data_IF_576123841940
#
_entry.id   IF_576123841940
#
_cell.length_a   1.000
_cell.length_b   1.000
_cell.length_c   1.000
_cell.angle_alpha   90.00
_cell.angle_beta   90.00
_cell.angle_gamma   90.00
#
_symmetry.space_group_name_H-M   'P 1'
#
loop_
_entity.id
_entity.type
_entity.pdbx_description
1 polymer ?
#
# COMPACT_ATOMS: atom_id res chain seq x y z
N UNK A 1 -5.90 5.02 54.40
CA UNK A 1 -5.75 5.73 53.39
C UNK A 1 -4.56 6.10 53.16
N UNK A 2 -3.70 5.72 52.32
CA UNK A 2 -2.33 5.70 51.94
C UNK A 2 -2.13 6.51 50.93
N UNK A 3 -2.04 7.93 51.13
CA UNK A 3 -2.08 8.83 50.35
C UNK A 3 -0.74 8.65 49.27
N UNK A 4 -1.06 8.37 48.22
CA UNK A 4 -0.05 8.24 47.27
C UNK A 4 0.66 9.17 46.67
N UNK A 5 1.75 9.98 47.37
CA UNK A 5 2.59 11.34 47.11
C UNK A 5 2.57 10.77 45.76
N UNK A 6 2.62 11.67 44.43
CA UNK A 6 2.61 11.29 43.39
C UNK A 6 4.30 12.30 43.00
N UNK A 7 5.32 11.23 43.19
CA UNK A 7 6.96 11.77 43.12
C UNK A 7 6.68 12.75 41.84
N UNK A 8 7.26 14.48 42.20
CA UNK A 8 7.08 15.42 41.06
C UNK A 8 8.19 14.65 40.47
N UNK A 9 7.62 14.60 38.92
CA UNK A 9 9.03 14.17 37.90
C UNK A 9 9.52 15.19 37.84
N UNK A 10 11.37 15.42 38.00
CA UNK A 10 11.85 16.19 37.38
C UNK A 10 12.36 16.88 35.84
N UNK A 11 12.40 15.76 35.41
CA UNK A 11 12.74 15.31 34.08
C UNK A 11 10.97 15.53 32.73
N UNK A 12 11.17 16.25 32.04
CA UNK A 12 9.99 16.28 31.17
C UNK A 12 9.77 15.51 29.97
N UNK A 13 8.69 14.38 30.24
CA UNK A 13 8.97 13.67 29.31
C UNK A 13 8.42 14.14 27.69
N UNK A 14 7.61 15.01 27.83
CA UNK A 14 7.55 15.72 26.29
C UNK A 14 8.88 16.50 25.50
N UNK A 15 10.12 16.51 26.38
CA UNK A 15 11.30 16.77 25.69
C UNK A 15 12.09 15.49 25.20
N UNK A 16 11.56 14.37 25.91
CA UNK A 16 12.26 13.04 25.42
C UNK A 16 11.94 12.77 23.92
N UNK A 17 12.86 12.36 23.42
CA UNK A 17 12.34 11.79 22.22
C UNK A 17 12.60 10.08 21.95
N UNK A 18 12.10 9.40 21.80
CA UNK A 18 12.10 7.29 22.00
C UNK A 18 13.16 6.94 20.62
N UNK A 19 13.60 8.02 19.73
CA UNK A 19 14.45 7.64 18.77
C UNK A 19 15.31 8.44 19.49
N UNK A 20 16.00 9.08 19.81
CA UNK A 20 17.01 9.79 20.29
C UNK A 20 16.99 9.80 21.68
N UNK A 21 16.92 8.84 22.32
CA UNK A 21 16.33 8.75 23.65
C UNK A 21 17.72 9.05 24.62
N UNK A 22 18.56 7.90 24.32
CA UNK A 22 19.69 9.04 25.14
C UNK A 22 20.46 10.19 25.32
N UNK A 23 20.63 10.58 24.12
CA UNK A 23 20.66 12.34 24.14
C UNK A 23 19.96 13.06 24.33
N UNK A 24 18.33 12.54 24.16
CA UNK A 24 17.47 13.79 24.60
C UNK A 24 17.21 13.65 26.17
N UNK A 25 17.73 12.74 26.97
CA UNK A 25 17.40 12.48 27.94
C UNK A 25 18.86 13.13 28.61
N UNK A 26 19.87 12.81 28.45
CA UNK A 26 20.81 13.56 28.67
C UNK A 26 20.81 14.92 28.78
N UNK A 27 20.25 15.93 27.27
CA UNK A 27 19.98 16.94 27.56
C UNK A 27 19.02 18.10 28.32
N UNK A 28 18.07 17.05 28.50
CA UNK A 28 17.13 17.22 29.84
C UNK A 28 17.52 17.02 31.50
N UNK A 29 18.50 16.13 31.41
CA UNK A 29 18.90 16.25 32.52
C UNK A 29 19.84 17.32 33.10
N UNK A 30 21.09 17.92 31.98
CA UNK A 30 21.30 18.85 32.14
C UNK A 30 20.99 20.25 32.49
N UNK A 31 19.70 20.62 31.47
CA UNK A 31 18.51 21.48 31.42
C UNK A 31 18.10 21.33 33.29
N UNK A 32 17.83 20.69 33.77
CA UNK A 32 17.31 20.38 34.99
C UNK A 32 18.46 20.43 36.03
N UNK A 33 19.85 20.18 35.69
CA UNK A 33 20.42 20.28 36.87
C UNK A 33 20.69 19.25 37.74
N UNK A 34 20.22 17.99 36.87
CA UNK A 34 20.27 16.60 37.48
C UNK A 34 21.89 16.23 37.58
N UNK A 35 22.58 16.67 35.96
CA UNK A 35 23.31 16.48 35.43
C UNK A 35 24.45 17.85 35.80
N UNK A 36 25.99 17.33 36.19
CA UNK A 36 26.64 18.91 36.59
C UNK A 36 27.53 18.73 35.52
N UNK A 37 28.21 19.80 35.14
CA UNK A 37 29.29 20.37 33.87
C UNK A 37 30.59 19.23 34.06
N UNK A 38 30.58 18.37 35.10
CA UNK A 38 31.81 17.39 35.30
C UNK A 38 31.14 15.97 34.93
N UNK A 39 30.35 15.90 35.16
CA UNK A 39 29.73 15.20 34.61
C UNK A 39 29.21 14.07 33.16
N UNK A 40 28.66 15.74 32.59
CA UNK A 40 28.21 15.62 31.17
C UNK A 40 29.79 15.07 30.52
N UNK A 41 31.11 16.07 30.80
CA UNK A 41 32.19 15.35 30.18
C UNK A 41 32.75 14.53 30.13
N UNK A 42 32.54 13.70 31.54
CA UNK A 42 32.82 12.16 31.81
C UNK A 42 31.92 11.20 31.06
N UNK A 43 30.70 11.43 30.77
CA UNK A 43 29.67 10.88 30.17
C UNK A 43 30.17 10.90 28.76
N UNK A 44 30.63 11.72 28.75
CA UNK A 44 30.68 12.24 26.64
C UNK A 44 31.74 11.64 26.89
N UNK A 45 33.24 12.01 27.19
CA UNK A 45 34.54 11.36 27.33
C UNK A 45 34.48 9.63 27.55
N UNK A 46 33.30 8.79 27.97
CA UNK A 46 33.61 7.56 28.29
C UNK A 46 32.61 6.79 26.43
N UNK A 47 31.41 7.95 26.20
CA UNK A 47 30.79 7.81 24.91
C UNK A 47 32.06 7.85 23.93
N UNK A 48 32.87 8.56 23.56
CA UNK A 48 34.12 8.57 22.79
C UNK A 48 35.12 7.86 22.65
N UNK A 49 35.42 6.91 24.46
CA UNK A 49 36.31 5.96 24.40
C UNK A 49 35.43 4.88 23.79
N UNK A 50 34.39 4.71 23.99
CA UNK A 50 33.64 3.71 23.40
C UNK A 50 33.18 3.09 22.03
N UNK A 51 33.57 4.83 21.76
CA UNK A 51 33.21 4.52 19.82
C UNK A 51 34.84 4.67 19.51
N UNK A 52 35.84 4.85 19.93
CA UNK A 52 36.92 4.33 19.18
C UNK A 52 37.63 2.99 19.03
N UNK A 53 36.97 2.55 20.52
CA UNK A 53 36.91 0.58 20.72
C UNK A 53 36.05 0.38 19.35
N UNK A 54 34.92 0.60 19.25
CA UNK A 54 33.85 -0.05 18.31
C UNK A 54 34.00 0.12 16.32
N UNK A 55 35.32 1.43 16.72
CA UNK A 55 35.54 1.69 15.59
C UNK A 55 37.08 0.77 15.51
N UNK A 56 37.73 0.63 15.60
CA UNK A 56 39.15 -0.26 16.14
C UNK A 56 38.54 -1.80 15.55
N UNK A 57 37.60 -1.90 16.45
CA UNK A 57 36.71 -3.59 16.11
C UNK A 57 36.06 -3.61 14.23
N UNK A 58 35.42 -2.58 14.43
CA UNK A 58 35.03 -2.30 12.97
C UNK A 58 36.19 -2.79 11.58
N UNK A 59 37.70 -1.77 11.85
CA UNK A 59 38.35 -1.88 10.65
C UNK A 59 39.29 -3.45 11.08
N UNK A 60 38.92 -4.68 11.74
CA UNK A 60 39.80 -5.60 12.30
C UNK A 60 41.02 -5.36 13.01
N UNK A 61 41.32 -4.03 13.42
CA UNK A 61 42.69 -3.57 13.48
C UNK A 61 43.80 -2.89 12.41
N UNK A 62 42.94 -2.99 11.25
CA UNK A 62 44.08 -3.18 9.90
C UNK A 62 44.24 -1.52 9.42
N UNK A 63 43.67 -0.81 10.03
CA UNK A 63 43.86 0.82 9.53
C UNK A 63 43.34 1.62 11.09
N UNK A 64 44.26 3.19 11.35
CA UNK A 64 43.86 3.60 11.75
C UNK A 64 43.09 4.81 11.55
N UNK A 65 42.30 4.37 10.13
CA UNK A 65 41.46 5.47 9.76
C UNK A 65 40.33 5.08 9.32
N UNK A 66 38.80 5.88 9.88
CA UNK A 66 37.66 5.50 9.61
C UNK A 66 37.01 6.76 8.59
N UNK A 67 36.21 6.26 7.82
CA UNK A 67 35.34 7.89 7.33
C UNK A 67 34.69 8.25 8.56
N UNK A 68 34.43 9.84 8.23
CA UNK A 68 33.84 10.24 9.36
C UNK A 68 32.36 10.28 9.69
N UNK A 69 31.64 9.74 8.64
CA UNK A 69 30.16 9.53 8.40
C UNK A 69 30.08 7.79 8.88
N UNK A 70 31.00 7.34 8.76
CA UNK A 70 30.86 5.74 9.42
C UNK A 70 31.29 6.14 10.90
N UNK A 71 32.04 6.72 11.30
CA UNK A 71 32.09 6.46 12.91
C UNK A 71 31.30 7.61 13.36
N UNK A 72 30.50 8.79 12.86
CA UNK A 72 28.88 9.06 13.02
C UNK A 72 28.12 7.81 12.81
N UNK A 73 27.75 7.37 12.32
CA UNK A 73 26.67 5.93 12.03
C UNK A 73 27.16 4.94 13.00
N UNK A 74 28.57 4.80 13.29
CA UNK A 74 28.73 3.73 14.95
C UNK A 74 28.59 4.47 16.02
N UNK A 75 28.64 5.74 16.12
CA UNK A 75 27.95 6.47 17.43
C UNK A 75 26.32 6.63 17.53
N UNK A 76 25.88 6.89 16.53
CA UNK A 76 24.42 6.82 16.35
C UNK A 76 23.91 5.03 17.13
N UNK A 77 24.42 4.34 16.45
CA UNK A 77 24.17 2.78 16.86
C UNK A 77 24.59 2.55 18.17
N UNK A 78 25.48 3.10 18.68
CA UNK A 78 26.13 2.81 20.27
C UNK A 78 24.72 3.74 21.15
N UNK A 79 24.66 4.93 20.81
CA UNK A 79 23.53 5.75 21.55
C UNK A 79 21.82 5.30 21.51
N UNK A 80 21.61 4.79 20.45
CA UNK A 80 20.38 3.78 19.92
C UNK A 80 20.53 2.57 21.67
N UNK A 81 21.05 1.97 21.31
CA UNK A 81 21.40 0.60 21.64
C UNK A 81 21.16 1.09 23.61
N UNK A 82 21.91 1.85 23.93
CA UNK A 82 23.01 2.33 25.33
C UNK A 82 21.08 3.00 25.52
N UNK A 83 20.63 3.80 24.83
CA UNK A 83 18.94 4.27 25.01
C UNK A 83 17.70 3.19 25.13
N UNK A 84 17.98 2.26 24.35
CA UNK A 84 16.55 1.10 24.49
C UNK A 84 17.00 0.51 25.95
N UNK A 85 18.27 0.26 26.67
CA UNK A 85 18.08 -0.05 28.30
C UNK A 85 17.97 1.18 28.79
N UNK A 86 18.23 2.14 28.55
CA UNK A 86 17.74 3.26 29.50
C UNK A 86 15.90 3.81 29.69
N UNK A 87 15.46 3.21 28.55
CA UNK A 87 13.78 3.32 28.49
C UNK A 87 13.39 2.02 28.87
N UNK A 88 14.19 1.07 29.61
CA UNK A 88 13.62 0.20 29.81
C UNK A 88 13.57 -0.24 31.39
N UNK A 89 14.45 1.20 31.98
CA UNK A 89 14.65 1.61 33.46
C UNK A 89 13.06 1.87 33.87
N UNK A 90 12.31 1.81 35.59
CA UNK A 90 11.03 2.49 35.72
C UNK A 90 11.14 3.94 35.63
N UNK A 91 12.10 4.63 35.46
CA UNK A 91 12.07 5.94 35.23
C UNK A 91 13.06 6.77 35.13
N UNK A 92 12.56 8.03 34.63
CA UNK A 92 13.76 8.69 33.80
C UNK A 92 15.02 9.08 34.98
N UNK A 93 14.54 8.99 36.43
CA UNK A 93 15.49 9.51 37.66
C UNK A 93 16.41 8.00 37.87
N UNK A 94 15.93 6.81 37.46
CA UNK A 94 16.98 5.78 37.47
C UNK A 94 17.54 5.73 36.09
N UNK A 95 17.36 5.99 34.74
CA UNK A 95 17.90 6.47 33.93
C UNK A 95 19.01 7.12 34.00
N UNK A 96 18.98 8.54 34.66
CA UNK A 96 19.69 9.45 34.55
C UNK A 96 20.56 9.22 35.92
N UNK A 97 20.41 8.71 36.88
CA UNK A 97 21.37 7.81 38.16
C UNK A 97 22.11 6.77 37.68
N UNK A 98 21.76 5.60 36.35
CA UNK A 98 22.16 4.79 35.77
C UNK A 98 23.47 5.35 34.87
N UNK A 99 23.35 6.20 33.94
CA UNK A 99 24.36 7.21 33.60
C UNK A 99 25.43 7.96 34.09
N UNK A 100 25.05 8.29 35.20
CA UNK A 100 26.28 9.03 36.23
C UNK A 100 27.31 8.15 37.10
N UNK A 101 26.91 6.83 37.44
CA UNK A 101 27.16 5.60 38.30
C UNK A 101 27.33 4.57 37.50
N UNK A 102 26.98 4.38 36.10
CA UNK A 102 27.49 3.08 35.47
C UNK A 102 28.25 3.69 34.53
N UNK A 103 29.09 2.45 34.25
CA UNK A 103 29.86 2.43 33.23
C UNK A 103 29.40 2.11 31.57
N UNK A 104 29.53 3.13 31.12
CA UNK A 104 28.79 3.33 28.92
C UNK A 104 28.69 1.82 28.48
N UNK A 105 29.77 1.19 28.76
CA UNK A 105 29.79 -0.39 28.28
C UNK A 105 29.29 -0.80 28.96
N UNK A 106 29.36 -1.25 29.94
CA UNK A 106 27.75 -1.94 30.79
C UNK A 106 26.20 -1.79 30.18
N UNK A 107 26.16 -0.58 30.11
CA UNK A 107 25.18 0.22 29.98
C UNK A 107 24.61 -0.15 28.75
N UNK A 108 25.70 -0.21 27.52
CA UNK A 108 25.81 -0.71 26.02
C UNK A 108 25.37 -2.27 26.11
N UNK A 109 26.02 -3.20 27.04
CA UNK A 109 25.78 -4.18 26.85
C UNK A 109 24.61 -5.25 27.35
N UNK A 110 24.07 -4.41 28.63
CA UNK A 110 22.40 -4.44 28.64
C UNK A 110 21.44 -3.62 27.47
N UNK A 111 21.93 -3.16 26.77
CA UNK A 111 21.65 -2.62 25.67
C UNK A 111 20.82 -2.99 24.30
N UNK A 112 22.13 -4.00 24.32
CA UNK A 112 22.47 -5.18 23.41
C UNK A 112 21.96 -6.25 23.52
N UNK A 113 21.59 -6.93 24.28
CA UNK A 113 20.39 -8.12 24.83
C UNK A 113 19.55 -7.56 24.38
N UNK A 114 18.82 -6.87 25.28
CA UNK A 114 17.43 -6.08 24.56
C UNK A 114 16.75 -5.80 23.07
N UNK A 115 18.15 -5.32 22.51
CA UNK A 115 17.94 -5.40 21.20
C UNK A 115 17.63 -6.54 20.74
N UNK A 116 18.67 -7.43 21.11
CA UNK A 116 18.58 -8.78 20.21
C UNK A 116 17.45 -9.28 20.66
N UNK A 117 16.91 -9.28 22.22
CA UNK A 117 15.33 -10.00 22.45
C UNK A 117 14.51 -8.94 21.57
N UNK A 118 14.63 -8.17 21.15
CA UNK A 118 13.66 -7.34 20.54
C UNK A 118 13.77 -7.95 18.90
N UNK A 119 14.45 -8.23 18.44
CA UNK A 119 15.18 -8.56 16.94
C UNK A 119 14.42 -10.30 17.10
N UNK A 120 14.44 -11.25 17.99
CA UNK A 120 13.53 -12.53 18.25
C UNK A 120 12.18 -12.10 18.35
N UNK A 121 11.78 -11.46 19.01
CA UNK A 121 10.34 -10.89 19.04
C UNK A 121 9.45 -10.38 17.51
N UNK A 122 10.28 -9.48 16.71
CA UNK A 122 10.32 -8.62 15.39
C UNK A 122 9.91 -9.94 14.75
N UNK A 123 10.83 -11.04 14.69
CA UNK A 123 10.89 -12.36 13.67
C UNK A 123 9.81 -13.44 13.93
N UNK A 124 9.69 -12.99 15.84
CA UNK A 124 8.41 -13.79 15.64
C UNK A 124 6.95 -13.41 15.15
N UNK A 125 6.77 -11.80 15.45
CA UNK A 125 5.53 -11.04 14.67
C UNK A 125 5.81 -11.09 13.14
N UNK A 126 6.96 -11.05 12.37
CA UNK A 126 6.61 -11.40 11.36
C UNK A 126 6.33 -12.59 10.80
N UNK A 127 6.37 -13.92 11.46
CA UNK A 127 5.82 -15.37 11.47
C UNK A 127 4.81 -15.05 11.37
N UNK A 128 3.78 -14.35 12.71
CA UNK A 128 2.38 -14.45 12.76
C UNK A 128 1.89 -13.67 11.50
N UNK A 129 2.22 -12.45 11.30
CA UNK A 129 1.58 -11.54 10.42
C UNK A 129 1.41 -12.35 8.66
N UNK A 130 2.83 -13.80 8.17
CA UNK A 130 2.82 -14.28 7.59
C UNK A 130 1.56 -15.17 7.81
N UNK A 131 1.12 -15.65 9.19
CA UNK A 131 0.19 -17.07 9.12
C UNK A 131 -1.11 -16.04 9.12
N UNK A 132 -1.70 -14.59 9.44
CA UNK A 132 -2.46 -13.81 9.30
C UNK A 132 -3.47 -13.39 8.12
N UNK A 133 -1.66 -13.65 7.70
CA UNK A 133 -1.93 -12.85 6.21
C UNK A 133 -3.30 -12.82 5.45
N UNK A 134 -3.83 -11.45 5.13
CA UNK A 134 -4.90 -11.08 3.78
C UNK A 134 -4.77 -11.90 2.44
N UNK A 135 -5.64 -12.69 2.01
CA UNK A 135 -5.81 -12.65 0.49
C UNK A 135 -6.13 -11.67 0.02
N UNK A 136 -5.77 -10.70 -0.90
CA UNK A 136 -5.74 -9.90 -1.33
C UNK A 136 -4.79 -9.38 -2.65
N UNK A 137 -5.18 -9.16 -3.59
CA UNK A 137 -4.78 -8.34 -4.72
C UNK A 137 -3.49 -6.84 -4.77
N UNK A 138 -3.82 -6.43 -3.67
CA UNK A 138 -3.16 -4.70 -3.31
C UNK A 138 -1.66 -5.45 -3.40
N UNK A 139 -0.45 -4.78 -4.39
CA UNK A 139 0.44 -5.22 -4.41
C UNK A 139 0.97 -4.85 -2.76
N UNK A 140 1.23 -3.64 -2.49
CA UNK A 140 1.79 -2.84 -1.44
C UNK A 140 1.86 -3.60 -0.35
N UNK A 141 0.75 -4.21 0.13
CA UNK A 141 0.63 -4.94 1.13
C UNK A 141 0.93 -6.47 1.09
N UNK A 142 1.03 -6.86 -0.03
CA UNK A 142 1.72 -8.11 -0.16
C UNK A 142 3.31 -7.73 -0.35
N UNK A 143 4.07 -6.88 -0.91
CA UNK A 143 5.07 -6.62 -1.50
C UNK A 143 5.72 -5.83 0.12
N UNK A 144 5.06 -5.66 1.19
CA UNK A 144 5.48 -5.03 2.29
C UNK A 144 5.98 -6.91 2.91
N UNK A 145 4.98 -7.45 3.12
CA UNK A 145 5.40 -8.48 4.00
C UNK A 145 6.33 -9.79 3.26
N UNK A 146 6.57 -9.75 1.88
CA UNK A 146 7.63 -10.48 1.20
C UNK A 146 8.50 -10.68 1.96
N UNK A 147 9.54 -11.60 1.59
CA UNK A 147 10.73 -11.56 1.66
C UNK A 147 11.93 -10.52 0.61
N UNK A 148 11.38 -9.43 -0.05
CA UNK A 148 12.00 -8.40 -0.20
C UNK A 148 11.39 -7.24 -0.22
N UNK A 149 10.61 -7.20 1.63
CA UNK A 149 9.74 -6.01 2.30
C UNK A 149 10.60 -6.26 3.52
N UNK A 150 9.76 -6.30 4.59
CA UNK A 150 10.40 -6.74 5.91
C UNK A 150 11.08 -8.06 5.55
N UNK A 151 11.45 -8.76 5.45
CA UNK A 151 12.60 -9.92 4.89
C UNK A 151 13.51 -9.26 4.60
N UNK A 152 14.09 -8.12 4.28
CA UNK A 152 15.15 -7.98 4.02
C UNK A 152 15.86 -7.34 5.61
N UNK A 153 14.98 -7.12 6.73
CA UNK A 153 15.60 -6.72 7.52
C UNK A 153 16.26 -7.79 8.67
N UNK A 154 15.01 -8.99 8.40
CA UNK A 154 16.03 -10.32 9.41
C UNK A 154 17.41 -10.52 8.30
N UNK A 155 17.56 -10.42 7.36
CA UNK A 155 18.95 -10.70 6.31
C UNK A 155 20.17 -9.83 6.86
N UNK A 156 20.23 -8.12 6.49
CA UNK A 156 20.54 -7.04 6.45
C UNK A 156 21.12 -6.23 8.00
N UNK A 157 20.24 -6.85 8.72
CA UNK A 157 20.07 -5.87 10.30
C UNK A 157 20.96 -5.72 11.20
N UNK A 158 22.05 -5.28 10.69
CA UNK A 158 23.37 -5.11 12.23
C UNK A 158 23.58 -4.42 13.03
N UNK A 159 22.96 -5.36 14.19
CA UNK A 159 22.61 -4.57 15.40
C UNK A 159 24.08 -4.50 15.97
N UNK A 160 25.12 -4.56 15.88
CA UNK A 160 26.32 -4.22 16.41
C UNK A 160 27.31 -2.38 15.90
N UNK A 161 26.97 -2.40 14.35
CA UNK A 161 27.76 -1.11 13.86
C UNK A 161 26.39 -0.66 13.55
N UNK A 162 25.00 -0.53 13.67
CA UNK A 162 24.01 -0.44 12.38
C UNK A 162 22.21 -0.14 13.09
N UNK A 163 22.64 -0.83 14.92
CA UNK A 163 21.40 -0.72 15.63
C UNK A 163 20.50 -0.05 15.36
N UNK A 164 20.54 1.47 14.81
CA UNK A 164 19.68 2.13 14.88
C UNK A 164 18.76 2.56 13.39
N UNK A 165 19.55 1.59 12.30
CA UNK A 165 18.73 1.73 11.12
C UNK A 165 17.81 0.54 11.15
N UNK A 166 16.89 0.53 10.05
CA UNK A 166 15.51 -0.69 9.73
C UNK A 166 15.65 -0.77 8.28
N UNK A 167 17.19 -1.69 7.44
CA UNK A 167 16.77 -2.02 6.50
C UNK A 167 15.76 -2.71 5.49
N UNK A 168 14.98 -1.90 5.38
CA UNK A 168 13.29 -2.96 4.81
C UNK A 168 12.90 -1.90 3.42
N UNK A 169 11.76 -2.68 3.13
CA UNK A 169 10.84 -1.49 1.94
C UNK A 169 9.65 -2.16 2.24
N UNK A 170 9.20 -0.55 3.06
CA UNK A 170 7.51 -1.03 3.58
C UNK A 170 6.77 0.34 3.16
N UNK A 171 6.04 -0.29 2.72
CA UNK A 171 4.98 0.37 1.67
C UNK A 171 3.47 0.60 1.69
N UNK A 172 3.48 -0.66 2.44
CA UNK A 172 2.22 -0.27 3.17
C UNK A 172 1.92 0.63 4.75
N UNK A 173 1.44 1.48 4.53
CA UNK A 173 1.13 2.03 5.83
C UNK A 173 0.01 1.36 6.36
N UNK A 174 -0.06 1.71 7.98
CA UNK A 174 -1.01 1.59 8.54
C UNK A 174 -2.00 2.51 9.08
N UNK A 175 -2.83 1.98 9.44
CA UNK A 175 -4.08 3.01 9.93
C UNK A 175 -3.58 3.54 11.27
N UNK A 176 -2.17 3.49 12.55
CA UNK A 176 -2.18 3.77 13.12
C UNK A 176 -0.42 3.75 13.10
N UNK A 177 -0.36 5.38 12.44
CA UNK A 177 1.54 4.84 11.57
C UNK A 177 2.35 4.84 13.36
N UNK A 178 3.33 4.33 13.02
CA UNK A 178 4.85 3.95 14.11
C UNK A 178 5.16 5.45 13.93
N UNK A 179 5.15 6.29 14.98
CA UNK A 179 6.18 7.35 15.13
C UNK A 179 6.86 7.31 16.57
N UNK A 180 8.26 8.33 16.20
CA UNK A 180 9.47 8.34 16.92
C UNK A 180 9.84 7.30 17.53
N UNK A 181 9.79 5.94 16.70
CA UNK A 181 10.60 5.18 16.64
C UNK A 181 11.64 4.69 15.32
N UNK A 182 12.95 4.15 15.63
CA UNK A 182 13.86 3.56 15.09
C UNK A 182 14.38 1.98 14.92
N UNK A 183 15.17 1.50 14.41
CA UNK A 183 16.00 0.56 14.24
C UNK A 183 15.07 -0.74 14.32
N UNK A 184 15.08 -2.13 15.25
CA UNK A 184 14.07 -2.91 15.81
C UNK A 184 13.13 -2.87 16.73
N UNK A 185 12.64 -1.44 17.11
CA UNK A 185 11.80 -1.21 18.03
C UNK A 185 10.96 -0.54 16.75
N UNK A 186 11.13 0.36 15.82
CA UNK A 186 10.06 0.51 14.71
C UNK A 186 9.62 -0.55 13.68
N UNK A 187 10.15 -1.53 13.51
CA UNK A 187 9.90 -3.00 13.14
C UNK A 187 8.61 -3.36 14.13
N UNK A 188 9.44 -3.88 15.01
CA UNK A 188 8.74 -4.90 15.83
C UNK A 188 7.36 -3.93 16.90
N UNK A 189 7.18 -2.84 16.56
CA UNK A 189 5.65 -2.13 16.68
C UNK A 189 4.85 -1.93 15.58
N UNK A 190 5.52 -1.64 14.48
CA UNK A 190 4.82 -1.81 12.58
C UNK A 190 4.07 -3.46 12.51
N UNK A 191 5.36 -4.57 13.05
CA UNK A 191 4.50 -5.44 12.92
C UNK A 191 3.59 -5.94 14.10
N UNK A 192 2.96 -5.49 14.98
CA UNK A 192 2.30 -5.76 16.30
C UNK A 192 1.16 -4.94 15.65
N UNK A 193 1.08 -4.06 14.96
CA UNK A 193 0.12 -2.95 14.69
C UNK A 193 -0.30 -3.80 13.67
N UNK A 194 0.64 -4.26 12.46
CA UNK A 194 0.02 -4.83 11.15
C UNK A 194 -0.75 -6.13 11.54
N UNK A 195 -0.38 -7.18 12.68
CA UNK A 195 -0.66 -8.18 12.67
C UNK A 195 -2.42 -7.69 13.46
N UNK A 196 -2.36 -6.79 14.12
CA UNK A 196 -3.84 -6.20 15.03
C UNK A 196 -5.08 -6.25 13.32
N UNK A 197 -3.96 -5.21 12.71
CA UNK A 197 -4.96 -4.77 11.54
C UNK A 197 -5.67 -6.39 10.79
N UNK A 198 -4.40 -7.01 10.23
CA UNK A 198 -5.05 -8.55 9.76
C UNK A 198 -6.04 -9.14 11.22
N UNK A 199 -5.91 -8.87 12.22
CA UNK A 199 -6.72 -10.36 12.87
C UNK A 199 -8.24 -9.37 12.79
N UNK A 200 -8.08 -8.02 12.74
CA UNK A 200 -9.45 -7.50 12.62
C UNK A 200 -10.00 -7.72 11.30
N UNK A 201 -8.96 -7.96 10.23
CA UNK A 201 -9.51 -7.80 8.56
C UNK A 201 -9.95 -9.70 8.50
N UNK A 202 -9.67 -10.48 9.34
CA UNK A 202 -9.74 -12.08 9.28
C UNK A 202 -11.22 -12.77 9.94
N UNK A 203 -11.66 -11.21 10.35
CA UNK A 203 -13.29 -11.70 10.86
C UNK A 203 -14.16 -12.03 9.69
N UNK A 204 -14.03 -11.05 7.94
CA UNK A 204 -14.78 -10.83 7.46
C UNK A 204 -14.16 -11.87 6.08
N UNK A 205 -15.04 -12.35 5.41
CA UNK A 205 -14.43 -13.14 3.93
C UNK A 205 -13.58 -12.24 3.19
N UNK A 206 -12.62 -13.02 2.59
CA UNK A 206 -11.98 -12.34 1.52
C UNK A 206 -12.41 -11.57 0.43
N UNK A 207 -13.59 -12.05 0.14
CA UNK A 207 -14.93 -11.91 -0.96
C UNK A 207 -14.82 -10.54 -0.44
N UNK A 208 -15.71 -10.43 0.43
CA UNK A 208 -16.98 -9.24 0.80
C UNK A 208 -15.14 -7.91 0.64
N UNK A 209 -13.83 -8.17 1.31
CA UNK A 209 -13.27 -7.45 1.26
C UNK A 209 -12.85 -7.32 -0.04
N UNK A 210 -12.67 -7.97 -0.81
CA UNK A 210 -12.55 -7.90 -2.66
C UNK A 210 -13.21 -6.55 -2.94
N UNK A 211 -14.62 -6.98 -2.27
CA UNK A 211 -16.20 -6.34 -2.98
C UNK A 211 -15.93 -4.57 -2.84
N UNK A 212 -15.79 -4.66 -1.56
CA UNK A 212 -15.45 -3.27 -1.23
C UNK A 212 -14.45 -2.70 -1.67
N UNK A 213 -13.18 -3.25 -1.86
CA UNK A 213 -12.13 -2.49 -2.18
C UNK A 213 -12.01 -2.31 -3.55
N UNK A 214 -12.98 -3.26 -4.58
CA UNK A 214 -13.20 -2.84 -6.02
C UNK A 214 -14.55 -1.27 -6.15
N UNK A 215 -15.20 -1.65 -4.98
CA UNK A 215 -15.91 -0.72 -4.98
C UNK A 215 -15.73 1.01 -4.46
N UNK A 216 -14.25 0.96 -3.63
CA UNK A 216 -13.51 2.50 -3.43
C UNK A 216 -12.76 2.65 -4.41
N UNK A 217 -11.71 1.29 -5.50
CA UNK A 217 -11.39 2.03 -6.90
C UNK A 217 -11.46 0.81 -7.36
N UNK A 218 -11.78 0.83 -8.23
CA UNK A 218 -11.46 -0.65 -9.65
C UNK A 218 -9.68 -1.04 -9.45
N UNK A 219 -8.84 -0.10 -9.34
CA UNK A 219 -7.50 -0.52 -9.34
C UNK A 219 -7.01 -0.35 -8.16
N UNK A 220 -7.72 -1.02 -7.03
CA UNK A 220 -7.38 -0.75 -5.50
C UNK A 220 -6.37 -1.38 -5.00
N UNK A 221 -5.59 -2.67 -6.88
CA UNK A 221 -4.73 -3.34 -6.32
C UNK A 221 -3.11 -2.85 -6.43
N UNK A 222 -2.88 -1.37 -7.18
CA UNK A 222 -2.16 -0.27 -7.21
C UNK A 222 -2.10 0.75 -6.35
N UNK A 223 -3.24 0.73 -5.25
CA UNK A 223 -3.63 1.80 -4.12
C UNK A 223 -2.72 1.81 -2.99
N UNK A 224 -1.82 2.94 -2.76
CA UNK A 224 -1.36 3.13 -1.27
C UNK A 224 -2.44 3.54 0.23
N UNK A 225 -3.38 2.14 0.14
CA UNK A 225 -4.19 2.08 0.68
C UNK A 225 -4.52 1.64 2.13
N UNK A 226 -4.49 1.79 3.19
CA UNK A 226 -4.71 0.80 4.52
C UNK A 226 -5.89 0.10 4.57
N UNK A 227 -6.00 -1.35 3.90
CA UNK A 227 -6.78 -1.93 4.10
C UNK A 227 -8.12 -2.37 5.31
N UNK A 228 -6.90 -2.40 6.24
CA UNK A 228 -8.07 -2.31 7.80
C UNK A 228 -8.86 -0.82 7.64
N UNK A 229 -8.62 0.46 7.53
CA UNK A 229 -9.00 1.59 7.60
C UNK A 229 -10.19 1.43 6.82
N UNK A 230 -10.18 1.08 5.63
CA UNK A 230 -11.43 0.86 4.85
C UNK A 230 -12.32 -0.27 5.35
N UNK A 231 -11.89 -1.62 5.66
CA UNK A 231 -12.90 -2.38 6.30
C UNK A 231 -13.17 -1.53 7.59
N UNK A 232 -12.41 -1.19 9.00
CA UNK A 232 -13.24 -0.52 10.04
C UNK A 232 -14.52 0.22 9.49
N UNK A 233 -14.37 1.23 8.69
CA UNK A 233 -14.91 2.38 8.37
C UNK A 233 -15.72 1.53 7.75
N UNK A 234 -16.32 0.94 6.43
CA UNK A 234 -17.53 0.11 6.13
C UNK A 234 -18.43 -0.67 7.10
N UNK A 235 -17.24 -1.16 7.94
CA UNK A 235 -18.22 -2.11 9.18
C UNK A 235 -18.69 -1.16 10.30
N UNK A 236 -18.32 -0.19 10.64
CA UNK A 236 -19.23 1.09 11.34
C UNK A 236 -20.20 1.45 10.70
N UNK A 237 -19.75 1.76 8.98
CA UNK A 237 -21.07 2.30 8.32
C UNK A 237 -22.27 1.36 8.25
N UNK A 238 -22.14 -0.18 7.99
CA UNK A 238 -22.67 -1.19 8.71
C UNK A 238 -23.77 -1.06 10.08
N UNK A 239 -23.08 -0.86 11.05
CA UNK A 239 -23.71 -0.55 11.98
C UNK A 239 -24.59 0.64 12.55
N UNK A 240 -24.24 1.32 11.62
CA UNK A 240 -25.17 2.59 11.64
C UNK A 240 -26.34 2.64 10.90
N UNK A 241 -26.04 2.09 9.69
CA UNK A 241 -26.93 1.40 9.17
C UNK A 241 -27.64 0.73 9.12
N UNK A 242 -27.55 -0.32 10.35
CA UNK A 242 -28.31 -1.56 10.91
C UNK A 242 -28.48 -2.76 10.08
N UNK A 243 -27.02 -2.60 9.33
CA UNK A 243 -26.67 -4.01 8.30
C UNK A 243 -25.57 -5.11 9.25
N UNK A 244 -25.75 -6.19 8.40
CA UNK A 244 -24.72 -6.80 9.39
C UNK A 244 -23.11 -6.64 8.89
N UNK A 245 -22.28 -6.10 9.72
CA UNK A 245 -21.15 -5.72 9.38
C UNK A 245 -19.86 -6.94 8.68
N UNK A 246 -20.51 -8.37 8.94
CA UNK A 246 -19.71 -9.50 8.11
C UNK A 246 -19.83 -9.05 6.62
N UNK A 247 -20.78 -8.42 6.31
CA UNK A 247 -20.89 -8.44 4.84
C UNK A 247 -20.01 -7.21 4.18
N UNK A 248 -19.66 -6.38 4.98
CA UNK A 248 -19.33 -5.03 4.53
C UNK A 248 -19.82 -4.41 3.66
N UNK A 249 -21.69 -4.56 3.61
CA UNK A 249 -22.79 -3.85 2.38
C UNK A 249 -23.61 -2.83 2.75
N UNK A 250 -23.18 -1.64 2.17
CA UNK A 250 -24.03 -0.53 2.49
C UNK A 250 -24.45 -0.26 1.30
N UNK A 251 -25.44 0.02 0.83
CA UNK A 251 -26.40 0.70 -0.77
C UNK A 251 -26.13 2.06 -0.32
N UNK A 252 -26.08 2.16 -1.85
CA UNK A 252 -26.06 4.70 -2.15
C UNK A 252 -27.23 5.20 -1.19
N UNK A 253 -28.48 4.37 -1.05
CA UNK A 253 -29.89 5.02 -0.78
C UNK A 253 -29.49 5.35 0.80
N UNK A 254 -28.93 3.86 1.43
CA UNK A 254 -28.47 3.91 3.11
C UNK A 254 -27.37 4.58 3.23
N UNK A 255 -26.54 4.85 2.56
CA UNK A 255 -25.66 6.27 2.61
C UNK A 255 -26.07 7.23 2.66
N UNK A 256 -27.42 7.61 1.51
CA UNK A 256 -28.02 9.12 1.57
C UNK A 256 -28.43 9.32 2.77
N UNK A 257 -29.54 7.79 3.61
CA UNK A 257 -30.42 8.35 4.51
C UNK A 257 -29.38 8.47 5.84
N UNK A 258 -28.43 7.82 6.06
CA UNK A 258 -27.21 8.25 6.61
C UNK A 258 -26.42 9.49 6.75
N UNK A 259 -26.47 9.91 5.69
CA UNK A 259 -26.29 11.73 5.96
C UNK A 259 -27.02 12.42 6.10
N UNK A 260 -28.11 12.09 5.90
CA UNK A 260 -29.31 13.50 6.29
C UNK A 260 -29.73 13.08 7.78
N UNK A 261 -29.25 11.87 8.39
CA UNK A 261 -29.78 11.54 10.13
C UNK A 261 -28.31 12.74 10.59
N UNK A 262 -26.82 12.71 9.66
CA UNK A 262 -25.99 13.07 10.59
C UNK A 262 -25.48 14.38 10.32
N UNK A 263 -25.66 14.58 8.95
CA UNK A 263 -25.20 16.30 8.31
C UNK A 263 -25.26 17.54 9.64
N UNK A 264 -26.13 17.39 10.58
CA UNK A 264 -26.29 18.13 11.26
C UNK A 264 -25.34 18.55 12.91
N UNK A 265 -24.98 16.83 12.72
CA UNK A 265 -24.40 16.52 13.87
C UNK A 265 -22.98 17.74 14.81
N UNK A 266 -22.87 18.02 15.85
CA UNK A 266 -21.31 18.29 16.04
C UNK A 266 -20.33 17.70 16.10
N UNK A 267 -19.04 17.68 15.97
CA UNK A 267 -18.08 16.77 15.51
C UNK A 267 -17.84 16.07 17.32
N UNK A 268 -18.16 16.30 18.32
CA UNK A 268 -18.03 15.43 19.71
C UNK A 268 -19.87 14.78 19.67
N UNK A 269 -20.42 15.05 18.90
CA UNK A 269 -21.49 13.99 18.98
C UNK A 269 -21.32 12.63 17.99
N UNK A 270 -20.08 13.40 16.47
CA UNK A 270 -20.13 12.16 15.68
C UNK A 270 -19.10 11.30 16.24
N UNK A 271 -17.97 11.89 17.42
CA UNK A 271 -17.25 10.91 17.99
C UNK A 271 -17.99 9.83 18.98
N UNK A 272 -18.83 10.19 19.63
CA UNK A 272 -19.63 9.64 20.56
C UNK A 272 -20.46 8.47 19.20
N UNK A 273 -21.09 9.22 18.71
CA UNK A 273 -21.61 7.99 17.73
C UNK A 273 -20.59 6.98 16.81
N UNK A 274 -19.60 7.27 16.73
CA UNK A 274 -18.58 6.59 16.35
C UNK A 274 -18.06 5.47 17.29
N UNK A 275 -17.80 5.98 18.50
CA UNK A 275 -17.72 5.25 19.45
C UNK A 275 -18.37 4.20 19.90
N UNK A 276 -19.86 4.67 20.21
CA UNK A 276 -20.93 3.55 20.28
C UNK A 276 -21.25 2.59 19.12
N UNK A 277 -21.15 2.76 17.84
CA UNK A 277 -20.94 1.73 16.45
C UNK A 277 -19.89 0.65 16.91
N UNK A 278 -18.71 1.44 17.48
CA UNK A 278 -17.54 0.71 17.65
C UNK A 278 -17.71 -0.97 18.27
N UNK A 279 -18.51 -0.06 19.21
CA UNK A 279 -18.61 -0.75 20.72
C UNK A 279 -19.86 -2.15 20.34
N UNK A 280 -20.71 -1.98 19.71
CA UNK A 280 -21.65 -2.48 19.17
C UNK A 280 -21.07 -3.53 17.71
N UNK A 281 -20.17 -2.89 17.31
CA UNK A 281 -19.49 -3.58 16.27
C UNK A 281 -18.53 -4.63 16.98
N UNK A 282 -17.80 -4.25 17.99
CA UNK A 282 -17.09 -5.30 18.69
C UNK A 282 -17.83 -6.34 19.70
N UNK A 283 -18.70 -6.32 19.70
CA UNK A 283 -19.84 -7.20 20.35
C UNK A 283 -20.38 -8.60 19.19
N UNK A 284 -20.99 -7.41 18.31
CA UNK A 284 -21.26 -8.52 16.98
C UNK A 284 -20.56 -9.11 16.38
N UNK A 285 -18.91 -8.93 16.08
CA UNK A 285 -17.91 -9.99 15.73
C UNK A 285 -17.39 -10.49 17.20
N UNK A 286 -18.11 -10.52 18.24
CA UNK A 286 -16.88 -11.35 19.17
C UNK A 286 -15.89 -11.20 19.94
N UNK A 287 -15.32 -9.82 19.41
CA UNK A 287 -14.07 -9.78 19.82
C UNK A 287 -13.95 -9.10 21.35
N UNK A 288 -12.83 -10.22 21.57
CA UNK A 288 -12.49 -10.53 22.77
C UNK A 288 -10.84 -9.87 22.92
N UNK A 289 -9.93 -9.99 22.27
CA UNK A 289 -9.04 -9.43 22.12
C UNK A 289 -8.83 -8.32 23.06
N UNK A 290 -8.20 -7.87 24.10
CA UNK A 290 -7.71 -6.36 24.50
C UNK A 290 -7.08 -5.59 24.35
N UNK A 291 -6.04 -6.02 23.00
CA UNK A 291 -5.28 -5.39 22.35
C UNK A 291 -5.67 -4.77 21.13
N UNK A 292 -6.53 -5.86 20.18
CA UNK A 292 -7.48 -5.66 18.95
C UNK A 292 -8.53 -4.76 19.56
N UNK A 293 -9.16 -4.31 20.83
CA UNK A 293 -9.97 -3.85 20.99
C UNK A 293 -9.30 -1.83 21.16
N UNK A 294 -8.53 -1.97 22.20
CA UNK A 294 -7.09 -0.68 22.10
C UNK A 294 -7.18 -0.26 20.68
N UNK A 295 -6.55 -1.14 19.97
CA UNK A 295 -6.08 -0.43 18.72
C UNK A 295 -7.41 -0.04 17.27
N UNK A 296 -8.50 -0.33 17.82
CA UNK A 296 -9.97 0.07 17.12
C UNK A 296 -10.16 1.29 17.59
N UNK A 297 -9.92 1.65 18.62
CA UNK A 297 -10.46 2.75 19.56
C UNK A 297 -9.12 3.86 19.17
N UNK A 298 -8.21 3.74 19.13
CA UNK A 298 -7.17 4.19 18.60
C UNK A 298 -7.42 4.74 17.60
N UNK A 299 -7.71 3.80 16.60
CA UNK A 299 -8.18 4.24 15.02
C UNK A 299 -9.69 5.20 15.12
N UNK A 300 -10.33 5.42 15.99
CA UNK A 300 -11.83 5.87 15.95
C UNK A 300 -11.82 7.23 15.48
N UNK A 301 -10.60 8.53 15.63
CA UNK A 301 -10.62 9.81 15.80
C UNK A 301 -10.23 9.81 13.98
N UNK A 302 -9.41 8.86 13.55
CA UNK A 302 -8.94 9.44 12.22
C UNK A 302 -10.25 9.18 11.16
N UNK A 303 -11.15 8.11 11.80
CA UNK A 303 -12.47 8.20 10.68
C UNK A 303 -13.11 9.10 11.28
N UNK A 304 -13.73 9.49 12.21
CA UNK A 304 -14.03 10.49 12.37
C UNK A 304 -13.73 11.85 11.54
N UNK A 305 -12.67 11.91 11.69
CA UNK A 305 -11.93 13.06 11.34
C UNK A 305 -12.62 12.91 9.49
N UNK A 306 -12.28 12.14 8.94
CA UNK A 306 -13.00 11.73 7.35
C UNK A 306 -14.17 11.85 7.64
N UNK A 307 -14.82 11.80 8.31
CA UNK A 307 -16.52 11.38 8.45
C UNK A 307 -16.63 13.05 8.48
N UNK A 308 -16.09 13.69 9.25
CA UNK A 308 -16.44 15.38 9.37
C UNK A 308 -16.14 16.00 8.54
N UNK A 309 -14.93 15.43 7.62
CA UNK A 309 -14.31 16.50 6.07
C UNK A 309 -15.74 16.12 4.81
N UNK A 310 -16.36 14.44 5.13
CA UNK A 310 -17.11 14.15 3.89
C UNK A 310 -18.40 14.63 4.35
N UNK A 311 -18.84 15.32 5.01
CA UNK A 311 -19.98 15.83 5.64
C UNK A 311 -19.86 17.18 5.24
N UNK A 312 -18.93 17.72 5.50
CA UNK A 312 -18.69 19.24 5.17
C UNK A 312 -18.69 19.24 3.12
N UNK A 313 -17.90 18.67 3.17
CA UNK A 313 -17.57 18.47 1.67
C UNK A 313 -19.13 17.58 0.69
N UNK A 314 -20.45 17.34 1.38
CA UNK A 314 -21.31 16.44 0.87
C UNK A 314 -21.01 15.68 0.00
N UNK A 315 -20.28 14.76 0.75
CA UNK A 315 -19.27 13.60 -0.31
C UNK A 315 -19.24 12.47 0.88
N UNK A 316 -20.55 11.93 1.29
CA UNK A 316 -20.21 11.08 2.43
C UNK A 316 -19.94 9.25 1.49
N UNK A 317 -20.41 9.43 0.42
CA UNK A 317 -20.13 8.02 -0.30
C UNK A 317 -18.10 7.87 -1.04
N UNK A 318 -17.82 8.71 -0.53
CA UNK A 318 -16.29 8.49 -0.28
C UNK A 318 -15.82 8.14 0.85
N UNK A 319 -16.30 8.22 1.74
CA UNK A 319 -16.34 7.42 3.40
C UNK A 319 -16.45 6.07 3.81
N UNK A 320 -18.12 6.19 3.15
CA UNK A 320 -18.64 4.66 2.82
C UNK A 320 -18.85 4.14 1.46
N UNK A 321 -18.30 3.19 1.25
CA UNK A 321 -17.99 2.75 0.66
C UNK A 321 -19.29 1.42 -0.08
N UNK A 322 -20.12 1.66 -1.43
CA UNK A 322 -21.27 0.95 -1.65
C UNK A 322 -20.29 -0.33 -2.86
N UNK A 323 -20.48 -1.55 -2.18
CA UNK A 323 -19.43 -2.99 -2.80
C UNK A 323 -19.89 -2.95 -4.26
N UNK A 324 -18.70 -3.27 -5.09
CA UNK A 324 -19.14 -3.83 -6.35
C UNK A 324 -18.23 -5.06 -6.46
N UNK A 325 -19.42 -5.99 -7.09
CA UNK A 325 -18.91 -7.15 -7.33
C UNK A 325 -18.82 -7.56 -9.22
N UNK A 326 -16.90 -7.66 -9.69
CA UNK A 326 -16.83 -7.12 -10.67
C UNK A 326 -17.04 -8.43 -11.14
N UNK A 327 -17.45 -9.35 -10.90
CA UNK A 327 -17.98 -10.44 -11.64
C UNK A 327 -19.53 -10.40 -12.15
N UNK A 328 -20.42 -9.17 -11.61
CA UNK A 328 -21.91 -9.34 -12.31
C UNK A 328 -21.66 -7.84 -13.35
N UNK A 329 -20.37 -7.69 -13.35
CA UNK A 329 -20.48 -6.51 -15.13
C UNK A 329 -20.52 -7.35 -15.73
N UNK A 330 -21.26 -6.90 -16.84
CA UNK A 330 -21.88 -7.61 -18.29
C UNK A 330 -20.76 -7.66 -18.92
N UNK A 331 -19.87 -9.35 -19.14
CA UNK A 331 -18.69 -9.42 -19.89
C UNK A 331 -19.59 -9.48 -21.43
N UNK A 332 -18.82 -8.88 -22.18
CA UNK A 332 -19.11 -8.71 -23.46
C UNK A 332 -18.15 -10.37 -24.60
N UNK A 333 -18.83 -11.17 -24.87
CA UNK A 333 -17.93 -12.17 -25.14
C UNK A 333 -18.19 -11.77 -27.13
N UNK A 334 -17.04 -11.73 -27.38
CA UNK A 334 -16.61 -11.37 -28.82
C UNK A 334 -16.34 -12.87 -29.31
N UNK A 335 -17.12 -13.14 -30.31
CA UNK A 335 -16.77 -14.56 -31.22
C UNK A 335 -16.60 -14.42 -32.75
N UNK A 336 -15.55 -14.30 -33.38
CA UNK A 336 -15.40 -14.64 -35.07
C UNK A 336 -16.56 -15.34 -35.64
N UNK A 337 -17.12 -14.75 -36.84
CA UNK A 337 -17.23 -15.64 -37.34
C UNK A 337 -17.28 -17.04 -37.86
N UNK A 338 -17.34 -17.97 -38.93
CA UNK A 338 -16.30 -19.36 -39.77
C UNK A 338 -15.64 -18.34 -40.58
N UNK A 339 -14.27 -18.66 -40.57
CA UNK A 339 -13.47 -18.06 -41.68
C UNK A 339 -13.54 -18.32 -42.69
N UNK A 340 -13.13 -17.75 -43.84
CA UNK A 340 -13.38 -18.44 -45.38
C UNK A 340 -12.40 -19.42 -45.43
N UNK A 341 -12.87 -20.39 -46.33
CA UNK A 341 -11.77 -21.07 -46.87
C UNK A 341 -10.24 -20.63 -47.53
N UNK A 342 -9.34 -21.58 -47.44
CA UNK A 342 -8.20 -21.03 -48.25
C UNK A 342 -8.22 -20.48 -49.60
N UNK A 343 -8.90 -21.46 -50.30
CA UNK A 343 -8.97 -21.21 -51.82
C UNK A 343 -9.76 -19.58 -52.06
N UNK A 344 -11.05 -19.31 -51.10
CA UNK A 344 -12.03 -18.30 -51.48
C UNK A 344 -11.40 -17.20 -50.91
N UNK A 345 -10.55 -17.34 -50.07
CA UNK A 345 -9.29 -16.33 -49.19
C UNK A 345 -8.74 -15.81 -50.08
N UNK A 346 -7.55 -16.79 -51.02
CA UNK A 346 -6.55 -16.62 -52.09
C UNK A 346 -7.55 -15.60 -53.05
N UNK A 347 -8.40 -16.10 -53.35
CA UNK A 347 -9.09 -15.08 -54.80
C UNK A 347 -9.16 -14.20 -53.92
N UNK A 348 -10.03 -13.49 -53.27
CA UNK A 348 -9.87 -12.68 -52.63
C UNK A 348 -8.85 -11.28 -52.52
N UNK A 349 -7.82 -12.38 -52.19
CA UNK A 349 -6.46 -11.37 -51.90
C UNK A 349 -6.17 -11.22 -53.41
N UNK A 350 -5.85 -11.80 -54.20
CA UNK A 350 -5.51 -11.52 -55.93
C UNK A 350 -5.96 -10.30 -56.15
N UNK A 351 -7.55 -10.81 -55.75
CA UNK A 351 -8.76 -9.55 -56.51
C UNK A 351 -8.59 -8.26 -56.43
N UNK A 352 -7.84 -7.91 -54.87
CA UNK A 352 -7.74 -7.30 -53.99
C UNK A 352 -6.25 -6.46 -54.36
N UNK A 353 -5.00 -7.31 -54.56
CA UNK A 353 -3.98 -6.73 -55.08
C UNK A 353 -3.91 -6.51 -56.75
N UNK A 354 -5.01 -6.63 -57.75
CA UNK A 354 -5.53 -5.94 -58.71
C UNK A 354 -6.33 -4.77 -59.06
N UNK A 355 -6.65 -4.04 -57.96
CA UNK A 355 -7.56 -3.31 -58.02
C UNK A 355 -6.52 -2.02 -57.98
N UNK A 356 -6.95 -1.06 -59.15
CA UNK A 356 -6.47 0.36 -59.65
C UNK A 356 -7.01 1.59 -58.63
N UNK A 357 -8.11 0.95 -57.85
CA UNK A 357 -8.70 2.42 -57.16
C UNK A 357 -9.56 1.44 -56.07
N UNK A 358 -8.84 2.57 -54.82
CA UNK A 358 -9.55 2.76 -53.49
C UNK A 358 -10.95 2.10 -53.09
N UNK A 359 -11.58 2.88 -53.76
CA UNK A 359 -13.27 2.28 -54.05
C UNK A 359 -13.90 1.22 -54.16
N UNK A 360 -13.06 0.57 -55.27
CA UNK A 360 -12.77 -0.95 -55.63
C UNK A 360 -12.30 -1.90 -54.41
N UNK A 361 -11.43 -1.84 -54.03
CA UNK A 361 -10.73 -2.57 -52.75
C UNK A 361 -11.70 -2.30 -51.43
N UNK A 362 -12.42 -1.41 -50.95
CA UNK A 362 -13.09 -0.65 -50.09
C UNK A 362 -14.67 -1.75 -50.01
N UNK A 363 -14.89 -2.01 -51.74
CA UNK A 363 -16.88 -2.52 -51.97
C UNK A 363 -15.99 -4.19 -51.88
N UNK A 364 -15.02 -4.79 -52.34
CA UNK A 364 -14.63 -6.09 -52.14
C UNK A 364 -14.78 -6.86 -50.49
N UNK A 365 -13.86 -5.66 -49.48
CA UNK A 365 -13.31 -5.95 -48.46
C UNK A 365 -14.91 -5.93 -47.60
N UNK A 366 -15.49 -5.03 -48.21
CA UNK A 366 -17.02 -4.67 -47.29
C UNK A 366 -18.10 -6.20 -47.86
N UNK A 367 -18.25 -6.73 -49.00
CA UNK A 367 -19.06 -7.64 -49.43
C UNK A 367 -18.42 -9.20 -49.30
N UNK A 368 -17.21 -8.90 -49.51
CA UNK A 368 -16.68 -10.33 -49.34
C UNK A 368 -16.34 -10.88 -47.61
N UNK A 369 -15.70 -10.43 -47.30
CA UNK A 369 -14.77 -10.51 -45.77
C UNK A 369 -15.98 -11.30 -45.24
N UNK A 370 -16.08 -12.77 -44.63
CA UNK A 370 -17.09 -13.05 -44.19
C UNK A 370 -16.76 -13.27 -42.66
N UNK A 371 -15.83 -13.27 -42.01
CA UNK A 371 -15.30 -13.09 -40.32
C UNK A 371 -14.82 -11.72 -40.13
N UNK A 372 -14.62 -11.71 -38.78
CA UNK A 372 -13.70 -10.86 -38.47
C UNK A 372 -12.17 -11.43 -38.17
N UNK A 373 -12.11 -12.45 -38.27
CA UNK A 373 -10.46 -13.06 -38.31
C UNK A 373 -10.15 -12.73 -39.61
N UNK A 374 -11.23 -13.17 -40.84
CA UNK A 374 -10.78 -13.06 -42.19
C UNK A 374 -10.25 -11.40 -42.40
N UNK A 375 -11.04 -10.27 -41.47
CA UNK A 375 -10.80 -9.16 -41.86
C UNK A 375 -9.48 -8.89 -41.59
N UNK A 376 -9.25 -9.04 -40.19
CA UNK A 376 -7.83 -9.22 -39.37
C UNK A 376 -6.87 -9.77 -40.47
N UNK A 377 -7.18 -10.46 -41.24
CA UNK A 377 -5.91 -11.53 -42.12
C UNK A 377 -6.11 -10.39 -43.51
N UNK A 378 -6.84 -10.16 -43.77
CA UNK A 378 -6.97 -9.07 -44.96
C UNK A 378 -6.37 -8.18 -44.48
N UNK A 379 -6.24 -6.54 -43.36
CA UNK A 379 -5.62 -6.06 -42.79
C UNK A 379 -4.02 -6.03 -43.00
N UNK A 380 -3.62 -7.21 -42.97
CA UNK A 380 -2.15 -7.86 -43.13
C UNK A 380 -2.34 -7.92 -44.79
N UNK A 381 -2.51 -8.83 -45.29
CA UNK A 381 -2.69 -9.19 -46.88
C UNK A 381 -2.97 -8.65 -48.07
N UNK A 382 -3.75 -7.54 -47.63
CA UNK A 382 -4.62 -6.92 -48.69
C UNK A 382 -3.75 -5.44 -49.29
N UNK A 383 -2.58 -5.30 -48.57
CA UNK A 383 -1.62 -4.29 -48.75
C UNK A 383 -2.33 -2.96 -48.83
N UNK A 384 -3.12 -2.81 -47.90
CA UNK A 384 -3.69 -1.33 -47.53
C UNK A 384 -2.96 -0.50 -47.48
N UNK A 385 -3.31 1.02 -48.53
CA UNK A 385 -2.44 2.37 -48.36
C UNK A 385 -2.72 2.96 -46.84
N UNK A 386 -2.03 4.23 -46.62
CA UNK A 386 -2.63 4.83 -45.18
C UNK A 386 -3.86 5.82 -45.68
N UNK A 387 -4.54 5.90 -46.82
CA UNK A 387 -5.69 6.51 -46.56
C UNK A 387 -6.63 5.44 -46.79
N UNK A 388 -7.10 4.02 -46.89
CA UNK A 388 -7.44 2.87 -46.96
C UNK A 388 -8.23 2.48 -45.86
N UNK A 389 -6.68 2.49 -45.10
CA UNK A 389 -7.23 1.72 -43.74
C UNK A 389 -8.14 2.52 -42.62
N UNK A 390 -8.31 4.12 -42.49
CA UNK A 390 -9.55 4.47 -41.78
C UNK A 390 -10.52 4.28 -42.39
N UNK A 391 -10.11 4.17 -43.45
CA UNK A 391 -11.93 3.88 -44.26
C UNK A 391 -12.70 2.32 -44.13
N UNK A 392 -11.38 1.14 -44.32
CA UNK A 392 -11.87 0.04 -43.23
C UNK A 392 -12.23 0.21 -41.68
N UNK A 393 -11.59 0.71 -41.36
CA UNK A 393 -12.20 1.14 -39.63
C UNK A 393 -13.02 1.67 -39.61
N UNK A 394 -14.05 2.52 -40.63
CA UNK A 394 -15.19 3.66 -40.39
C UNK A 394 -16.19 2.44 -40.97
N UNK A 395 -16.35 1.46 -41.87
CA UNK A 395 -17.15 -0.15 -41.47
C UNK A 395 -17.21 -0.77 -40.32
N UNK A 396 -16.21 -0.80 -39.65
CA UNK A 396 -16.51 -1.19 -38.01
C UNK A 396 -17.44 -0.49 -37.05
N UNK A 397 -18.41 -1.59 -36.37
CA UNK A 397 -18.62 -1.11 -35.44
C UNK A 397 -17.82 -0.75 -33.92
N UNK A 398 -18.55 -0.63 -32.98
CA UNK A 398 -17.89 -0.11 -31.51
C UNK A 398 -17.08 -1.31 -30.55
N UNK A 399 -17.73 -2.71 -31.47
CA UNK A 399 -17.04 -4.21 -30.27
C UNK A 399 -16.17 -3.97 -31.38
N UNK A 400 -16.03 -4.10 -33.17
CA UNK A 400 -15.28 -4.96 -33.49
C UNK A 400 -13.80 -3.87 -33.71
N UNK A 401 -14.23 -2.62 -33.77
CA UNK A 401 -13.36 -1.66 -33.20
C UNK A 401 -12.45 -1.96 -31.91
N UNK A 402 -13.31 -2.45 -30.44
CA UNK A 402 -12.50 -2.73 -29.44
C UNK A 402 -11.93 -4.28 -29.28
N UNK A 403 -12.47 -5.17 -30.17
CA UNK A 403 -12.03 -5.73 -30.64
C UNK A 403 -10.41 -6.17 -30.72
N UNK A 404 -10.13 -5.39 -31.70
CA UNK A 404 -8.59 -5.28 -32.11
C UNK A 404 -8.03 -4.54 -31.85
N UNK A 405 -8.46 -3.33 -31.00
CA UNK A 405 -7.58 -3.05 -30.18
C UNK A 405 -7.12 -4.18 -29.23
N UNK A 406 -7.81 -4.63 -28.54
CA UNK A 406 -7.61 -5.68 -27.61
C UNK A 406 -6.41 -6.55 -28.13
N UNK A 407 -6.79 -7.08 -29.63
CA UNK A 407 -5.29 -8.06 -30.08
C UNK A 407 -4.49 -7.33 -30.43
N UNK A 408 -4.40 -5.96 -30.95
CA UNK A 408 -3.52 -5.45 -31.12
C UNK A 408 -2.93 -3.74 -30.14
N UNK A 409 -2.93 -4.45 -29.25
CA UNK A 409 -2.54 -2.62 -28.32
C UNK A 409 -1.67 -2.26 -28.53
N UNK A 410 -1.83 -0.44 -28.56
CA UNK A 410 -1.37 0.71 -28.77
C UNK A 410 0.34 0.14 -27.52
N UNK A 411 0.26 -0.35 -26.34
CA UNK A 411 0.79 -0.04 -25.65
C UNK A 411 1.03 -1.61 -25.27
N UNK A 412 2.48 -2.02 -25.95
CA UNK A 412 2.70 -4.12 -25.18
C UNK A 412 3.74 -4.09 -24.32
N UNK A 413 3.90 -4.83 -23.34
CA UNK A 413 4.74 -5.29 -22.34
C UNK A 413 6.12 -6.14 -23.37
N UNK A 414 6.05 -6.84 -24.95
CA UNK A 414 6.59 -6.79 -26.17
C UNK A 414 7.83 -6.12 -26.25
N UNK A 415 8.93 -6.49 -26.16
CA UNK A 415 10.06 -5.40 -27.08
C UNK A 415 9.59 -5.29 -28.49
N UNK A 416 9.72 -3.94 -29.17
CA UNK A 416 9.07 -3.54 -30.65
C UNK A 416 10.17 -4.42 -31.62
N UNK A 417 11.39 -4.97 -31.12
CA UNK A 417 12.00 -6.16 -31.77
C UNK A 417 10.77 -7.19 -32.59
N UNK A 418 10.07 -8.08 -31.76
CA UNK A 418 9.24 -8.91 -32.16
C UNK A 418 8.21 -8.49 -32.78
N UNK A 419 7.50 -7.38 -32.95
CA UNK A 419 6.52 -7.26 -34.17
C UNK A 419 6.95 -6.98 -35.59
N UNK A 420 6.02 -7.50 -36.14
CA UNK A 420 6.32 -7.52 -37.77
C UNK A 420 5.95 -5.76 -38.13
N UNK A 421 6.88 -5.61 -39.28
CA UNK A 421 6.20 -4.28 -39.77
C UNK A 421 5.55 -3.28 -40.08
N UNK A 422 4.37 -4.53 -40.92
CA UNK A 422 2.77 -4.41 -40.66
C UNK A 422 2.09 -4.64 -39.93
N UNK A 423 2.55 -5.24 -38.26
CA UNK A 423 1.49 -5.12 -37.00
C UNK A 423 2.14 -3.62 -36.52
N UNK A 424 3.64 -2.97 -36.15
CA UNK A 424 3.62 -2.12 -36.22
C UNK A 424 2.91 -0.63 -36.72
N UNK A 425 2.49 -1.24 -38.20
CA UNK A 425 1.80 0.00 -38.85
C UNK A 425 0.43 -0.17 -38.34
N UNK A 426 -0.14 -1.07 -38.60
CA UNK A 426 -1.61 -1.32 -37.98
C UNK A 426 -1.71 -0.77 -36.77
N UNK A 427 -1.03 -0.79 -35.37
CA UNK A 427 -1.38 -0.47 -34.38
C UNK A 427 -1.11 1.03 -34.58
N UNK A 428 -0.09 1.74 -35.46
CA UNK A 428 -0.27 2.92 -35.27
C UNK A 428 -1.39 3.92 -36.64
N UNK A 429 -1.77 3.11 -37.39
CA UNK A 429 -3.08 3.81 -37.88
C UNK A 429 -4.05 3.28 -37.04
N UNK A 430 -4.46 2.92 -36.65
CA UNK A 430 -4.98 2.33 -35.88
C UNK A 430 -6.02 3.57 -34.60
N UNK A 431 -4.57 3.65 -33.65
CA UNK A 431 -4.57 4.48 -32.59
C UNK A 431 -4.36 6.13 -33.07
N UNK A 432 -3.98 6.35 -34.47
CA UNK A 432 -4.19 7.79 -35.39
C UNK A 432 -5.86 7.65 -35.69
N UNK A 433 -6.69 6.98 -36.05
CA UNK A 433 -7.80 6.05 -36.00
C UNK A 433 -8.44 6.96 -35.01
N UNK A 434 -8.48 6.61 -33.67
CA UNK A 434 -9.14 6.61 -32.79
C UNK A 434 -8.79 7.80 -31.88
N UNK A 435 -7.95 8.72 -32.41
CA UNK A 435 -8.17 10.04 -32.44
C UNK A 435 -8.80 10.86 -32.84
N UNK A 436 -8.81 10.14 -34.29
CA UNK A 436 -9.80 11.24 -35.31
C UNK A 436 -11.42 11.31 -34.81
N UNK A 437 -11.64 10.21 -34.13
CA UNK A 437 -13.40 9.91 -33.71
C UNK A 437 -13.82 11.01 -32.76
N UNK A 438 -14.53 10.85 -32.45
CA UNK A 438 -15.84 11.48 -31.28
C UNK A 438 -15.30 11.12 -30.18
N UNK A 439 -15.18 12.06 -29.24
CA UNK A 439 -14.93 11.50 -27.54
C UNK A 439 -16.16 10.60 -27.15
N UNK A 440 -16.86 10.68 -27.47
CA UNK A 440 -18.20 10.28 -26.90
C UNK A 440 -18.59 8.72 -27.52
N UNK A 441 -17.91 8.60 -28.75
CA UNK A 441 -17.57 7.34 -29.44
C UNK A 441 -16.26 6.43 -29.01
N UNK A 442 -15.21 7.04 -28.45
CA UNK A 442 -13.88 6.84 -28.10
C UNK A 442 -14.59 6.01 -26.79
N UNK A 443 -14.68 6.91 -25.72
CA UNK A 443 -15.66 6.57 -24.54
C UNK A 443 -16.53 4.50 -24.36
N UNK A 444 -17.25 4.59 -25.28
CA UNK A 444 -17.85 3.49 -25.66
C UNK A 444 -16.90 2.28 -26.19
N UNK A 445 -16.17 3.10 -27.02
CA UNK A 445 -15.44 1.40 -27.32
C UNK A 445 -14.84 1.21 -26.18
N UNK A 446 -13.77 2.11 -25.69
CA UNK A 446 -12.82 1.85 -24.38
C UNK A 446 -13.94 0.79 -23.35
N UNK A 447 -15.40 1.73 -22.88
CA UNK A 447 -15.97 0.95 -22.18
C UNK A 447 -16.54 -1.00 -22.69
N UNK A 448 -16.77 -1.12 -23.52
CA UNK A 448 -16.51 -2.50 -24.39
C UNK A 448 -15.77 -2.70 -24.08
N UNK A 449 -13.95 -2.62 -24.70
CA UNK A 449 -13.47 -2.99 -24.41
C UNK A 449 -12.53 -3.66 -23.30
N UNK A 450 -13.04 -2.74 -22.11
CA UNK A 450 -13.15 -2.72 -20.60
C UNK A 450 -13.64 -4.41 -20.44
N UNK A 451 -15.44 -4.54 -20.98
CA UNK A 451 -15.92 -5.69 -20.18
C UNK A 451 -15.65 -6.88 -21.51
N UNK A 452 -14.54 -6.61 -22.11
CA UNK A 452 -14.35 -7.79 -22.53
C UNK A 452 -13.05 -8.73 -21.61
N UNK A 453 -13.36 -10.63 -21.71
CA UNK A 453 -12.85 -11.35 -20.80
C UNK A 453 -11.45 -11.40 -20.93
N UNK A 454 -10.54 -11.15 -20.21
CA UNK A 454 -8.89 -11.35 -20.19
C UNK A 454 -8.51 -12.29 -21.39
N UNK A 455 -9.15 -13.42 -21.46
CA UNK A 455 -9.26 -14.71 -21.94
C UNK A 455 -9.88 -15.28 -23.43
N UNK A 456 -10.64 -14.13 -23.86
CA UNK A 456 -11.02 -13.68 -24.92
C UNK A 456 -11.05 -14.03 -26.38
N UNK A 457 -9.53 -13.64 -26.40
CA UNK A 457 -8.73 -13.20 -27.76
C UNK A 457 -7.76 -14.31 -27.91
#
# INVERSE_FOLDING_TARGET
MMVNIEKRQIINNNNLSSQAYFTSLLQEAYSCGLISDSEMEKIQLQCLNFLAYKCERYNNGESSSIKVDVAESIMKSNLYTIGTYLKSLPDTECAVNELQKGSITDIYQKGRKLVDNKVKAAKHFYKLNQSNKLITKNYTYNATLSDKGIGIFFKAYDPEYEAHEFPASIDYQLCNPVSDLVGVEFILQYLKNLYLENEFCSKFSAKDIHYLLCGYDESYQELLINIFEQVLTTALGCVLTHRNPEKLAISPKEIHDLYKDIAGYATHTLDLLIYQASEKLIEELNITSSSLRKYIDKSLPRITTNLVHAIKMNNLEKVFVSQINPDLEPKIMFSSGVKMDDSDYRKLIDELLLCRYSSDKLVLIKERVKSFDDLEDVLFDGQLNKEELPLVFEFLGDVEIAALINRHPFISDIQAVDLSEEEKALRLHLNEYIGQISLERQERIYKIMAAFPRESF
#
